data_IF_634791342174
#
_entry.id   IF_634791342174
#
_cell.length_a   1.000
_cell.length_b   1.000
_cell.length_c   1.000
_cell.angle_alpha   90.00
_cell.angle_beta   90.00
_cell.angle_gamma   90.00
#
_symmetry.space_group_name_H-M   'P 1'
#
loop_
_entity.id
_entity.type
_entity.pdbx_description
1 polymer ?
#
# COMPACT_ATOMS: atom_id res chain seq x y z
N UNK A 1 8.65 -15.30 -5.59
CA UNK A 1 7.45 -14.82 -6.76
C UNK A 1 8.14 -14.30 -7.98
N UNK A 2 7.45 -15.08 -8.93
CA UNK A 2 8.06 -13.92 -10.59
C UNK A 2 6.74 -12.86 -10.39
N UNK A 3 7.16 -11.63 -10.44
CA UNK A 3 5.80 -10.61 -11.19
C UNK A 3 6.37 -9.86 -11.85
N UNK A 4 5.05 -9.92 -12.95
CA UNK A 4 5.26 -9.34 -14.48
C UNK A 4 4.51 -7.45 -14.21
N UNK A 5 5.32 -6.72 -14.10
CA UNK A 5 5.27 -5.13 -13.66
C UNK A 5 5.36 -4.72 -14.34
N UNK A 6 3.58 -3.68 -15.14
CA UNK A 6 3.65 -2.64 -15.50
C UNK A 6 4.73 -1.10 -15.17
N UNK A 7 4.26 -0.19 -16.26
CA UNK A 7 5.21 1.05 -15.90
C UNK A 7 4.81 1.49 -14.64
N UNK A 8 2.87 1.60 -14.44
CA UNK A 8 2.73 2.10 -13.17
C UNK A 8 3.26 1.52 -11.77
N UNK A 9 3.19 0.61 -11.94
CA UNK A 9 3.77 -0.47 -10.94
C UNK A 9 5.26 0.34 -10.19
N UNK A 10 6.50 0.01 -11.53
CA UNK A 10 7.63 0.41 -11.49
C UNK A 10 7.69 2.00 -11.23
N UNK A 11 6.93 3.09 -11.11
CA UNK A 11 6.65 4.34 -10.86
C UNK A 11 6.41 3.84 -9.13
N UNK A 12 5.51 3.32 -9.05
CA UNK A 12 4.71 2.75 -7.36
C UNK A 12 6.04 2.08 -6.79
N UNK A 13 6.89 1.25 -6.79
CA UNK A 13 8.25 1.04 -6.45
C UNK A 13 9.23 2.18 -6.15
N UNK A 14 9.25 2.95 -7.10
CA UNK A 14 10.00 4.09 -7.17
C UNK A 14 10.53 5.57 -5.90
N UNK A 15 8.65 5.75 -6.23
CA UNK A 15 8.31 6.66 -5.47
C UNK A 15 7.31 6.41 -3.88
N UNK A 16 7.00 4.97 -3.62
CA UNK A 16 6.07 4.59 -2.24
C UNK A 16 4.82 4.42 -3.53
N UNK A 17 3.67 3.72 -2.68
CA UNK A 17 2.95 3.63 -2.79
C UNK A 17 1.49 4.02 -1.63
N UNK A 18 0.67 4.30 -1.80
CA UNK A 18 -0.39 4.86 -0.51
C UNK A 18 -1.99 4.37 -0.80
N UNK A 19 -2.73 4.51 0.09
CA UNK A 19 -4.30 3.36 -0.01
C UNK A 19 -4.70 5.15 -0.67
N UNK A 20 -5.57 4.68 -1.25
CA UNK A 20 -6.86 5.82 -2.05
C UNK A 20 -7.27 5.94 -0.57
N UNK A 21 -8.31 7.24 0.00
CA UNK A 21 -9.05 7.39 0.71
C UNK A 21 -10.13 6.88 0.75
N UNK A 22 -10.65 5.81 -0.27
CA UNK A 22 -12.01 4.86 0.02
C UNK A 22 -11.55 3.36 0.60
N UNK A 23 -10.04 2.89 0.46
CA UNK A 23 -9.39 1.62 0.89
C UNK A 23 -8.86 1.95 2.49
N UNK A 24 -8.48 3.42 2.64
CA UNK A 24 -7.82 3.15 4.32
C UNK A 24 -8.31 2.52 5.13
N UNK A 25 -9.90 2.46 5.46
CA UNK A 25 -10.38 1.80 6.37
C UNK A 25 -10.54 0.40 6.48
N UNK A 26 -9.81 -0.01 5.05
CA UNK A 26 -9.73 -1.51 4.58
C UNK A 26 -8.90 -2.15 5.67
N UNK A 27 -9.57 -3.35 6.48
CA UNK A 27 -8.82 -4.13 8.04
C UNK A 27 -7.26 -4.18 7.59
N UNK A 28 -6.69 -4.89 6.44
CA UNK A 28 -5.48 -5.22 5.51
C UNK A 28 -4.61 -3.99 5.80
N UNK A 29 -5.25 -2.73 5.29
CA UNK A 29 -4.81 -1.61 5.23
C UNK A 29 -4.57 -0.77 6.46
N UNK A 30 -5.90 -0.52 7.36
CA UNK A 30 -5.60 0.01 8.56
C UNK A 30 -4.66 -0.95 9.53
N UNK A 31 -4.38 -1.78 9.61
CA UNK A 31 -3.66 -2.19 10.73
C UNK A 31 -2.18 -2.49 10.45
N UNK A 32 -1.82 -1.48 8.68
CA UNK A 32 -0.62 -1.34 8.54
C UNK A 32 0.29 -0.05 8.82
N UNK A 33 -1.03 0.99 9.07
CA UNK A 33 -0.52 2.06 8.94
C UNK A 33 -1.49 3.24 9.07
N UNK A 34 -1.74 4.40 9.06
CA UNK A 34 -2.89 5.69 9.85
C UNK A 34 -2.76 6.78 8.80
N UNK A 35 -3.36 7.41 8.56
CA UNK A 35 -3.72 8.84 7.80
C UNK A 35 -3.47 10.13 9.02
N UNK A 36 -2.40 10.27 8.43
CA UNK A 36 -2.13 12.04 9.40
C UNK A 36 -2.48 12.81 8.86
N UNK A 37 -3.80 13.36 9.51
CA UNK A 37 -4.28 14.63 9.16
C UNK A 37 -4.42 16.27 9.20
N UNK A 38 -2.82 16.20 9.76
CA UNK A 38 -1.97 17.30 10.18
C UNK A 38 -1.01 17.39 8.90
N UNK A 39 -0.92 16.34 8.08
CA UNK A 39 -0.09 16.42 6.63
C UNK A 39 -0.83 16.08 5.05
N UNK A 40 -2.20 15.08 5.58
CA UNK A 40 -2.79 15.00 4.92
C UNK A 40 -2.43 13.67 3.81
N UNK A 41 -1.59 13.10 4.87
CA UNK A 41 -1.12 11.85 4.33
C UNK A 41 -0.74 10.45 4.61
N UNK A 42 -0.82 9.23 4.22
CA UNK A 42 -0.81 7.81 4.99
C UNK A 42 0.65 8.15 5.39
N UNK A 43 0.73 7.12 6.78
CA UNK A 43 1.68 6.68 7.11
C UNK A 43 1.80 5.22 7.70
N UNK A 44 2.96 5.17 7.04
CA UNK A 44 2.83 3.21 7.26
C UNK A 44 3.89 2.89 8.27
N UNK A 45 3.56 1.94 8.96
CA UNK A 45 4.06 1.41 9.94
C UNK A 45 4.95 0.46 9.70
N UNK A 46 6.28 0.61 9.11
CA UNK A 46 7.66 -0.65 8.72
C UNK A 46 7.64 -1.55 9.51
N UNK A 47 7.73 -1.37 11.13
CA UNK A 47 7.66 -2.68 11.83
C UNK A 47 6.19 -3.78 11.73
N UNK A 48 5.34 -3.64 11.03
CA UNK A 48 4.22 -4.16 11.03
C UNK A 48 4.97 -5.18 9.70
N UNK A 49 5.24 -4.68 8.44
CA UNK A 49 5.82 -5.53 7.54
C UNK A 49 6.97 -6.53 7.48
N UNK A 50 8.36 -6.20 8.55
CA UNK A 50 9.04 -7.07 8.97
C UNK A 50 8.83 -8.71 9.09
N UNK A 51 7.12 -8.76 9.52
CA UNK A 51 6.30 -9.93 10.31
C UNK A 51 5.83 -10.56 8.82
N UNK A 52 5.18 -9.75 7.59
CA UNK A 52 4.60 -10.43 6.78
C UNK A 52 5.26 -11.29 5.62
N UNK A 53 4.51 -12.12 5.01
CA UNK A 53 4.76 -12.63 3.92
C UNK A 53 5.27 -12.13 2.68
N UNK A 54 6.14 -12.34 1.52
CA UNK A 54 5.54 -11.51 0.20
C UNK A 54 4.40 -11.63 0.19
N UNK A 55 3.79 -12.47 -0.21
CA UNK A 55 2.13 -12.37 -0.35
C UNK A 55 1.29 -11.69 0.12
N UNK A 56 1.28 -11.58 1.53
CA UNK A 56 0.75 -10.72 2.55
C UNK A 56 1.01 -9.25 1.70
N UNK A 57 2.25 -9.08 1.65
CA UNK A 57 3.09 -7.44 1.22
C UNK A 57 2.13 -7.46 -0.32
N UNK A 58 2.12 -8.34 -1.34
CA UNK A 58 1.98 -8.27 -2.23
C UNK A 58 0.17 -7.83 -2.25
N UNK A 59 -0.40 -8.45 -1.84
CA UNK A 59 -1.67 -8.37 -1.67
C UNK A 59 -2.06 -6.61 -0.88
N UNK A 60 -1.54 -6.22 -0.23
CA UNK A 60 -1.70 -5.06 0.47
C UNK A 60 -1.44 -3.99 -0.85
N UNK A 61 -0.66 -4.36 -1.68
CA UNK A 61 0.08 -3.82 -2.67
C UNK A 61 -1.01 -3.59 -3.75
N UNK A 62 -1.58 -4.56 -4.17
CA UNK A 62 -2.96 -4.90 -5.08
C UNK A 62 -4.34 -4.04 -4.65
N UNK A 63 -4.43 -3.58 -3.02
CA UNK A 63 -5.74 -2.98 -3.05
C UNK A 63 -4.98 -1.68 -2.83
N UNK A 64 -3.94 -1.37 -2.63
CA UNK A 64 -3.21 0.25 -2.70
C UNK A 64 -3.79 0.77 -4.28
N UNK A 65 -2.93 -0.14 -5.27
CA UNK A 65 -3.01 -0.38 -6.73
C UNK A 65 -4.41 -0.05 -7.42
N UNK A 66 -4.97 -0.82 -7.29
CA UNK A 66 -6.17 -0.74 -7.53
C UNK A 66 -7.57 0.02 -7.19
N UNK A 67 -6.73 0.71 -6.18
CA UNK A 67 -8.10 1.86 -4.93
C UNK A 67 -8.14 3.43 -5.87
N UNK A 68 -6.82 3.32 -6.27
CA UNK A 68 -6.60 4.58 -6.99
C UNK A 68 -6.87 4.58 -8.45
N UNK A 69 -8.11 3.75 -8.98
CA UNK A 69 -8.81 3.21 -10.29
C UNK A 69 -8.89 4.85 -11.46
N UNK A 70 -8.30 3.93 -12.41
CA UNK A 70 -8.70 5.25 -14.01
C UNK A 70 -9.52 5.58 -13.76
#
# INVERSE_FOLDING_TARGET
>A
MKLDLDKKDLISLVKGTDPNLNVMEHPKISCCGNYRVQNSRWDWNQHVFEKYTDEEIYEIYKICKNSWGE
#
